data_IF_609783986234
#
_entry.id   IF_609783986234
#
_cell.length_a   1.000
_cell.length_b   1.000
_cell.length_c   1.000
_cell.angle_alpha   90.00
_cell.angle_beta   90.00
_cell.angle_gamma   90.00
#
_symmetry.space_group_name_H-M   'P 1'
#
loop_
_entity.id
_entity.type
_entity.pdbx_description
1 polymer ?
#
# COMPACT_ATOMS: atom_id res chain seq x y z
N UNK A 1 0.45 23.11 11.51
CA UNK A 1 -0.57 21.49 10.49
C UNK A 1 -1.26 22.36 9.43
N UNK A 2 -1.26 22.25 8.37
CA UNK A 2 -2.91 22.44 7.18
C UNK A 2 -4.32 22.15 7.97
N UNK A 3 -4.92 23.07 7.86
CA UNK A 3 -6.59 22.29 8.27
C UNK A 3 -6.64 22.11 9.50
N UNK A 4 -6.00 22.43 10.63
CA UNK A 4 -5.98 22.47 12.07
C UNK A 4 -6.34 24.32 12.74
N UNK A 5 -7.04 24.49 13.71
CA UNK A 5 -7.65 25.75 14.20
C UNK A 5 -5.65 25.93 15.08
N UNK A 6 -5.58 27.35 14.79
CA UNK A 6 -3.97 27.14 15.30
C UNK A 6 -3.83 27.01 16.64
N UNK A 7 -4.80 27.22 17.62
CA UNK A 7 -4.77 27.02 19.40
C UNK A 7 -4.62 25.13 19.03
N UNK A 8 -5.31 24.49 18.22
CA UNK A 8 -5.11 22.73 18.07
C UNK A 8 -3.71 22.55 17.74
N UNK A 9 -2.82 23.21 17.06
CA UNK A 9 -1.86 23.05 16.21
C UNK A 9 -0.42 22.83 17.26
N UNK A 10 -0.65 23.29 18.31
CA UNK A 10 0.51 22.68 19.72
C UNK A 10 0.44 21.41 20.17
N UNK A 11 0.95 20.50 20.28
CA UNK A 11 0.88 18.88 21.14
C UNK A 11 0.79 19.66 22.37
N UNK A 12 1.01 20.69 23.14
CA UNK A 12 0.88 20.87 24.13
C UNK A 12 -0.27 21.69 24.60
N UNK A 13 -1.48 21.80 23.99
CA UNK A 13 -2.94 22.15 24.23
C UNK A 13 -3.67 21.29 24.27
N UNK A 14 -3.31 20.23 23.67
CA UNK A 14 -3.66 18.41 23.88
C UNK A 14 -3.57 17.29 25.43
N UNK A 15 -1.96 18.44 25.85
CA UNK A 15 -1.92 17.84 27.38
C UNK A 15 -0.37 17.18 26.60
N UNK A 16 0.06 17.34 25.96
CA UNK A 16 1.47 16.34 25.25
C UNK A 16 2.41 17.78 25.63
N UNK A 17 3.41 17.59 26.37
CA UNK A 17 4.38 18.16 26.43
C UNK A 17 5.77 17.51 26.21
N UNK A 18 6.94 18.04 25.55
CA UNK A 18 8.29 17.52 25.71
C UNK A 18 9.24 18.20 26.32
N UNK A 19 9.77 17.38 27.35
CA UNK A 19 10.49 17.86 28.73
C UNK A 19 11.44 18.03 27.87
N UNK A 20 12.57 18.95 28.35
CA UNK A 20 14.07 18.92 28.23
C UNK A 20 15.31 17.95 28.41
N UNK A 21 14.58 17.13 28.78
CA UNK A 21 15.27 15.86 28.49
C UNK A 21 14.96 14.84 27.16
N UNK A 22 14.15 15.58 26.32
CA UNK A 22 13.41 14.75 25.08
C UNK A 22 12.57 13.61 25.70
N UNK A 23 12.05 13.72 26.73
CA UNK A 23 10.94 12.38 27.24
C UNK A 23 9.71 13.27 26.83
N UNK A 24 8.59 12.52 26.61
CA UNK A 24 6.96 13.10 26.15
C UNK A 24 6.35 12.69 27.63
N UNK A 25 5.79 13.87 28.22
CA UNK A 25 4.98 13.86 28.99
C UNK A 25 3.06 13.96 28.70
N UNK A 26 2.73 13.61 29.26
CA UNK A 26 0.79 13.52 29.49
C UNK A 26 0.36 14.53 30.35
N UNK A 27 -0.28 15.32 30.30
CA UNK A 27 -1.49 15.65 31.40
C UNK A 27 -2.14 15.05 30.62
N UNK A 28 -2.87 13.98 31.15
CA UNK A 28 -4.10 13.17 31.34
C UNK A 28 -5.45 14.19 31.54
N UNK A 29 -5.59 14.33 32.62
CA UNK A 29 -6.59 15.48 32.77
C UNK A 29 -6.99 16.34 31.32
N UNK A 30 -5.84 17.34 31.13
CA UNK A 30 -6.05 18.36 30.16
C UNK A 30 -6.27 17.18 28.82
N UNK A 31 -5.91 15.66 28.62
CA UNK A 31 -6.34 15.18 27.73
C UNK A 31 -7.74 14.51 27.56
N UNK A 32 -8.08 14.32 28.64
CA UNK A 32 -9.55 13.91 28.84
C UNK A 32 -10.46 14.99 28.73
N UNK A 33 -10.09 16.26 29.41
CA UNK A 33 -10.82 17.47 29.06
C UNK A 33 -10.97 17.41 27.69
N UNK A 34 -10.22 17.41 26.95
CA UNK A 34 -10.13 17.59 25.07
C UNK A 34 -11.22 16.61 24.48
N UNK A 35 -10.57 15.52 24.81
CA UNK A 35 -11.06 13.66 24.37
C UNK A 35 -12.95 13.66 24.86
N UNK A 36 -13.42 14.84 25.93
CA UNK A 36 -14.71 14.84 26.37
C UNK A 36 -15.13 16.48 25.66
N UNK A 37 -14.47 16.83 24.90
CA UNK A 37 -15.08 18.31 24.37
C UNK A 37 -15.11 19.28 25.06
N UNK A 38 -14.90 18.84 26.45
CA UNK A 38 -14.51 20.05 27.24
C UNK A 38 -13.85 21.43 27.23
N UNK A 39 -13.17 21.42 26.32
CA UNK A 39 -12.17 22.62 25.52
C UNK A 39 -12.53 23.27 24.79
N UNK A 40 -13.18 24.53 24.61
CA UNK A 40 -13.63 25.34 23.88
C UNK A 40 -12.58 25.52 22.79
N UNK A 41 -13.10 25.69 21.21
CA UNK A 41 -12.15 25.48 20.44
C UNK A 41 -11.26 24.40 20.06
N UNK A 42 -11.68 23.09 20.58
CA UNK A 42 -10.93 22.34 20.57
C UNK A 42 -11.63 20.96 20.07
N UNK A 43 -11.86 20.64 18.93
CA UNK A 43 -12.95 19.10 18.61
C UNK A 43 -12.52 17.79 18.41
N UNK A 44 -12.80 16.51 18.83
CA UNK A 44 -12.31 15.92 18.83
C UNK A 44 -11.83 15.32 16.87
N UNK A 45 -12.57 15.72 16.32
CA UNK A 45 -11.66 15.85 14.93
C UNK A 45 -10.81 16.45 15.23
N UNK A 46 -9.78 17.56 15.44
CA UNK A 46 -8.86 18.11 15.88
C UNK A 46 -7.82 16.95 16.15
N UNK A 47 -8.17 16.61 17.26
CA UNK A 47 -7.23 15.54 17.83
C UNK A 47 -6.86 14.51 17.06
N UNK A 48 -7.76 13.95 16.34
CA UNK A 48 -7.48 12.94 15.16
C UNK A 48 -7.11 13.08 14.11
N UNK A 49 -6.72 14.87 13.12
CA UNK A 49 -6.01 15.30 12.28
C UNK A 49 -5.00 15.43 13.06
N UNK A 50 -4.78 15.63 14.50
CA UNK A 50 -2.90 15.75 15.02
C UNK A 50 -2.29 14.48 14.66
N UNK A 51 -3.33 13.35 14.82
CA UNK A 51 -2.36 11.90 15.13
C UNK A 51 -2.43 11.15 14.17
N UNK A 52 -3.70 11.27 13.42
CA UNK A 52 -3.79 10.30 12.11
C UNK A 52 -3.62 10.86 11.01
N UNK A 53 -3.76 10.69 9.57
CA UNK A 53 -3.96 10.75 8.18
C UNK A 53 -5.64 10.99 8.08
N UNK A 54 -5.86 12.33 7.37
CA UNK A 54 -7.18 12.60 7.31
C UNK A 54 -7.19 13.13 6.63
N UNK A 55 -8.51 13.60 6.02
CA UNK A 55 -8.70 14.39 4.48
C UNK A 55 -10.17 15.30 4.95
N UNK A 56 -10.38 16.58 4.13
CA UNK A 56 -11.85 17.35 4.91
C UNK A 56 -11.55 17.44 3.16
N UNK A 57 -12.79 17.03 2.62
CA UNK A 57 -13.84 17.61 1.59
C UNK A 57 -14.45 18.65 1.60
N UNK A 58 -14.75 19.26 0.47
CA UNK A 58 -15.64 20.95 0.46
C UNK A 58 -16.88 20.50 -0.51
N UNK A 59 -17.07 19.00 -0.73
CA UNK A 59 -17.69 18.20 -1.28
C UNK A 59 -18.23 17.11 -0.20
N UNK A 60 -19.76 17.39 -0.24
CA UNK A 60 -20.21 15.80 0.88
C UNK A 60 -20.46 14.42 0.12
N UNK A 61 -20.45 14.64 -0.93
CA UNK A 61 -20.45 13.26 -1.84
C UNK A 61 -19.01 12.93 -1.75
N UNK A 62 -18.08 13.72 -0.90
CA UNK A 62 -16.55 13.38 -1.54
C UNK A 62 -16.47 12.65 -0.11
N UNK A 63 -16.00 11.59 0.59
CA UNK A 63 -15.19 11.38 1.80
C UNK A 63 -13.70 10.73 1.88
N UNK A 64 -12.55 11.08 2.43
CA UNK A 64 -11.29 10.59 2.24
C UNK A 64 -11.26 9.44 3.35
N UNK A 65 -10.96 8.21 2.23
CA UNK A 65 -11.15 6.91 3.26
C UNK A 65 -9.46 6.56 3.50
N UNK A 66 -8.41 6.86 2.82
CA UNK A 66 -7.24 6.54 3.23
C UNK A 66 -6.31 7.26 2.09
N UNK A 67 -4.98 7.11 2.61
CA UNK A 67 -3.86 8.01 1.73
C UNK A 67 -2.79 6.75 2.27
N UNK A 68 -1.88 6.77 1.52
CA UNK A 68 -0.53 6.05 1.10
C UNK A 68 0.63 6.57 2.00
N UNK A 69 1.58 6.38 2.20
CA UNK A 69 2.95 7.65 2.82
C UNK A 69 3.31 8.28 1.45
N UNK A 70 3.23 8.13 0.15
CA UNK A 70 3.33 8.32 -0.85
C UNK A 70 2.67 9.57 -1.02
N UNK A 71 1.35 9.51 -1.06
CA UNK A 71 0.04 10.58 -0.91
C UNK A 71 0.92 12.02 -0.54
N UNK A 72 0.71 12.88 -1.49
CA UNK A 72 0.90 14.27 -1.20
C UNK A 72 -0.16 14.94 0.01
N UNK A 73 0.37 15.60 1.26
CA UNK A 73 -0.18 15.95 2.55
C UNK A 73 0.32 17.41 2.90
N UNK A 74 0.46 17.93 1.62
CA UNK A 74 1.68 19.23 1.43
C UNK A 74 0.86 20.48 1.81
N UNK A 75 -0.84 20.34 2.07
CA UNK A 75 -1.84 20.98 2.40
C UNK A 75 -2.29 21.73 1.02
N UNK A 76 -1.60 21.42 0.26
CA UNK A 76 -2.34 21.89 -1.23
C UNK A 76 -3.53 20.96 -1.75
N UNK A 77 -4.70 21.57 -1.87
CA UNK A 77 -5.96 21.18 -2.34
C UNK A 77 -5.90 20.09 -3.73
N UNK A 78 -6.28 18.84 -3.52
CA UNK A 78 -6.70 17.90 -4.58
C UNK A 78 -7.83 18.16 -4.95
N UNK A 79 -7.74 18.53 -6.40
CA UNK A 79 -9.60 18.74 -6.71
C UNK A 79 -9.55 17.23 -7.25
N UNK A 80 -11.02 16.70 -7.27
CA UNK A 80 -11.20 15.16 -7.54
C UNK A 80 -12.85 15.35 -8.70
N UNK A 81 -11.87 15.10 -9.47
CA UNK A 81 -13.35 15.38 -10.75
C UNK A 81 -13.65 14.07 -10.97
N UNK A 82 -15.11 13.65 -11.31
CA UNK A 82 -15.82 13.00 -11.20
C UNK A 82 -16.78 12.57 -12.85
N UNK A 83 -15.88 11.72 -13.73
CA UNK A 83 -16.88 11.85 -14.89
C UNK A 83 -17.47 10.51 -15.11
N UNK A 84 -17.94 10.06 -14.05
CA UNK A 84 -18.72 9.01 -14.03
C UNK A 84 -19.20 8.50 -12.47
N UNK A 85 -20.44 8.79 -12.20
CA UNK A 85 -20.64 8.33 -10.67
C UNK A 85 -21.26 6.46 -10.76
N UNK A 86 -20.62 6.30 -9.85
CA UNK A 86 -21.03 4.86 -9.48
C UNK A 86 -22.32 4.16 -9.42
N UNK A 87 -22.87 3.11 -10.25
CA UNK A 87 -23.78 2.89 -10.31
C UNK A 87 -24.69 1.19 -9.85
N UNK A 88 -25.50 1.02 -9.62
CA UNK A 88 -26.15 -0.38 -9.10
C UNK A 88 -26.85 -0.85 -10.09
N UNK A 89 -27.05 -2.80 -10.23
CA UNK A 89 -27.42 -3.10 -11.35
C UNK A 89 -28.98 -3.32 -11.21
N UNK A 90 -29.79 -2.35 -11.44
CA UNK A 90 -31.65 -2.63 -11.65
C UNK A 90 -31.87 -2.76 -12.77
N UNK A 91 -33.16 -4.11 -12.56
CA UNK A 91 -34.09 -4.76 -13.10
C UNK A 91 -35.70 -4.27 -13.17
N UNK A 92 -35.94 -3.46 -14.15
CA UNK A 92 -37.49 -3.06 -14.11
C UNK A 92 -38.34 -4.11 -14.97
N UNK A 93 -38.97 -4.27 -14.36
CA UNK A 93 -40.43 -5.27 -15.14
C UNK A 93 -40.93 -5.07 -16.53
N UNK A 94 -41.34 -6.00 -17.22
CA UNK A 94 -41.81 -5.23 -18.46
C UNK A 94 -42.80 -5.05 -18.31
N UNK A 95 -43.40 -5.64 -17.60
CA UNK A 95 -45.47 -5.79 -17.71
C UNK A 95 -45.65 -5.05 -16.24
N UNK A 96 -46.40 -4.14 -15.98
CA UNK A 96 -46.93 -4.10 -14.66
C UNK A 96 -47.94 -5.38 -13.99
N UNK A 97 -48.08 -5.14 -13.18
CA UNK A 97 -48.51 -6.23 -12.03
C UNK A 97 -49.70 -5.80 -11.96
N UNK A 98 -50.14 -7.10 -11.86
CA UNK A 98 -52.26 -7.06 -11.74
C UNK A 98 -52.66 -6.19 -10.40
N UNK A 99 -53.64 -5.54 -9.72
CA UNK A 99 -54.21 -5.06 -8.84
C UNK A 99 -54.32 -6.44 -7.71
N UNK A 100 -53.65 -7.86 -7.85
CA UNK A 100 -53.81 -9.16 -7.16
C UNK A 100 -53.32 -9.93 -7.79
N UNK A 101 -52.26 -11.00 -6.98
CA UNK A 101 -51.62 -11.62 -7.82
C UNK A 101 -52.13 -12.97 -7.27
N UNK A 102 -52.13 -14.21 -7.66
CA UNK A 102 -52.44 -15.33 -7.06
C UNK A 102 -51.06 -16.38 -7.58
N UNK A 103 -50.26 -16.49 -6.70
CA UNK A 103 -49.25 -17.70 -6.35
C UNK A 103 -49.51 -18.75 -6.21
N UNK A 104 -49.24 -19.82 -7.08
CA UNK A 104 -49.75 -21.25 -6.55
C UNK A 104 -48.32 -22.11 -7.18
N UNK A 105 -48.43 -23.69 -7.00
CA UNK A 105 -46.95 -24.48 -7.11
C UNK A 105 -46.71 -24.73 -8.84
N UNK A 106 -47.67 -23.98 -9.61
CA UNK A 106 -47.06 -23.73 -11.48
C UNK A 106 -46.50 -22.57 -11.68
N UNK A 107 -45.89 -21.60 -10.54
CA UNK A 107 -45.73 -20.20 -10.97
C UNK A 107 -45.19 -19.44 -10.03
N UNK A 108 -44.54 -20.34 -8.86
CA UNK A 108 -44.15 -19.62 -8.06
C UNK A 108 -42.10 -20.06 -7.74
N UNK A 109 -42.02 -20.50 -8.97
CA UNK A 109 -40.46 -20.75 -8.90
C UNK A 109 -39.59 -19.52 -9.67
N UNK A 110 -38.27 -19.08 -9.16
CA UNK A 110 -37.31 -17.97 -9.96
C UNK A 110 -36.06 -18.40 -9.46
N UNK A 111 -35.28 -18.37 -11.25
CA UNK A 111 -33.80 -18.76 -11.27
C UNK A 111 -33.27 -17.11 -11.64
N UNK A 112 -32.37 -16.69 -10.82
CA UNK A 112 -31.74 -15.36 -10.89
C UNK A 112 -30.14 -15.12 -10.56
N UNK A 113 -29.62 -14.48 -11.02
CA UNK A 113 -28.02 -14.48 -11.34
C UNK A 113 -28.13 -12.67 -10.02
N UNK A 114 -27.60 -12.92 -8.94
CA UNK A 114 -26.84 -11.66 -7.91
C UNK A 114 -25.39 -11.23 -7.93
N UNK A 115 -24.90 -10.31 -8.57
CA UNK A 115 -23.59 -9.91 -8.45
C UNK A 115 -22.67 -11.11 -8.62
N UNK A 116 -22.96 -11.54 -9.66
CA UNK A 116 -21.91 -12.99 -9.75
C UNK A 116 -22.29 -14.09 -9.55
N UNK A 117 -23.19 -14.76 -8.75
CA UNK A 117 -23.77 -15.90 -8.47
C UNK A 117 -25.58 -15.98 -8.29
N UNK A 118 -25.80 -17.58 -8.95
CA UNK A 118 -26.93 -17.86 -9.49
C UNK A 118 -27.68 -18.12 -7.44
N UNK A 119 -28.68 -17.96 -7.95
CA UNK A 119 -29.86 -18.54 -6.77
C UNK A 119 -31.29 -19.05 -7.40
N UNK A 120 -31.79 -20.42 -6.52
CA UNK A 120 -32.98 -20.30 -7.24
C UNK A 120 -33.60 -20.21 -5.80
N UNK A 121 -34.92 -19.57 -5.83
CA UNK A 121 -35.85 -19.56 -5.35
C UNK A 121 -37.40 -19.77 -5.50
N UNK A 122 -38.13 -20.26 -4.36
CA UNK A 122 -39.89 -20.53 -4.02
C UNK A 122 -40.25 -19.43 -3.38
N UNK A 123 -41.43 -18.46 -4.45
CA UNK A 123 -41.82 -17.95 -3.57
C UNK A 123 -43.21 -18.54 -2.50
N UNK A 124 -43.78 -18.03 -2.01
CA UNK A 124 -44.93 -18.64 -0.78
C UNK A 124 -45.97 -18.78 -1.72
N UNK A 125 -47.05 -19.52 -1.63
CA UNK A 125 -48.56 -19.63 -2.30
C UNK A 125 -49.37 -18.74 -1.70
N UNK A 126 -49.63 -18.28 -2.63
CA UNK A 126 -50.99 -17.04 -1.71
C UNK A 126 -51.36 -15.99 -2.95
N UNK A 127 -51.87 -15.38 -2.00
CA UNK A 127 -52.84 -14.07 -2.95
C UNK A 127 -51.95 -12.78 -2.20
N UNK A 128 -51.33 -11.98 -3.71
CA UNK A 128 -50.85 -10.81 -3.37
C UNK A 128 -51.28 -9.65 -3.58
N UNK A 129 -51.11 -8.24 -2.68
CA UNK A 129 -51.03 -6.87 -3.06
C UNK A 129 -49.69 -6.57 -4.02
N UNK A 130 -49.58 -5.58 -4.89
CA UNK A 130 -48.71 -5.36 -5.37
C UNK A 130 -47.16 -5.24 -4.47
N UNK A 131 -47.16 -4.38 -3.40
CA UNK A 131 -46.30 -4.19 -2.25
C UNK A 131 -46.27 -5.74 -1.65
N UNK A 132 -47.00 -6.35 -1.17
CA UNK A 132 -46.93 -7.83 -0.53
C UNK A 132 -45.87 -8.23 -1.51
N UNK A 133 -46.18 -8.49 -2.68
CA UNK A 133 -45.19 -9.44 -3.35
C UNK A 133 -44.33 -9.09 -3.63
N UNK A 134 -43.89 -7.38 -3.63
CA UNK A 134 -42.60 -7.02 -3.69
C UNK A 134 -41.54 -7.26 -2.34
N UNK A 135 -42.08 -7.45 -1.54
CA UNK A 135 -41.50 -7.86 0.20
C UNK A 135 -41.20 -9.04 0.00
N UNK A 136 -42.30 -10.27 -0.12
CA UNK A 136 -42.06 -11.39 -0.60
C UNK A 136 -40.51 -11.65 -1.07
N UNK A 137 -40.73 -11.15 -2.73
CA UNK A 137 -39.43 -11.63 -3.71
C UNK A 137 -38.46 -11.12 -2.93
N UNK A 138 -38.49 -9.38 -2.37
CA UNK A 138 -37.07 -9.59 -1.42
C UNK A 138 -36.67 -9.90 -0.70
N UNK A 139 -37.50 -10.96 0.60
CA UNK A 139 -37.03 -11.49 1.43
C UNK A 139 -36.67 -12.81 0.89
N UNK A 140 -37.35 -13.44 -0.23
CA UNK A 140 -37.02 -15.05 -0.72
C UNK A 140 -35.28 -14.60 -1.20
N UNK A 141 -35.35 -13.44 -2.12
CA UNK A 141 -33.93 -13.52 -2.93
C UNK A 141 -32.79 -12.98 -1.22
N UNK A 142 -32.96 -12.15 -0.57
CA UNK A 142 -32.29 -11.84 0.09
C UNK A 142 -31.72 -12.96 1.14
N UNK A 143 -32.66 -13.94 1.70
CA UNK A 143 -32.76 -14.68 2.75
C UNK A 143 -31.93 -15.93 1.78
N UNK A 144 -32.08 -16.29 0.65
CA UNK A 144 -31.22 -17.37 -0.74
C UNK A 144 -29.66 -17.09 -0.72
N UNK A 145 -29.50 -15.49 -0.56
CA UNK A 145 -28.34 -14.80 -1.06
C UNK A 145 -27.37 -14.31 0.48
N UNK A 146 -28.07 -14.48 1.62
CA UNK A 146 -27.73 -14.24 2.90
C UNK A 146 -26.00 -14.61 3.46
N UNK A 147 -25.77 -16.00 2.73
CA UNK A 147 -24.67 -16.77 3.16
C UNK A 147 -23.73 -16.02 2.34
N UNK A 148 -23.58 -15.21 1.11
CA UNK A 148 -22.66 -14.80 0.56
C UNK A 148 -22.84 -12.93 1.02
N UNK A 149 -23.45 -12.88 1.71
CA UNK A 149 -23.08 -10.78 1.94
C UNK A 149 -24.39 -10.09 1.18
N UNK A 150 -24.98 -10.74 -0.10
CA UNK A 150 -25.71 -10.35 -1.16
C UNK A 150 -27.01 -9.55 -0.51
N UNK A 151 -27.51 -8.47 -1.09
CA UNK A 151 -28.63 -8.00 -0.71
C UNK A 151 -28.96 -7.22 -1.75
N UNK A 152 -30.59 -7.40 -2.17
CA UNK A 152 -31.42 -6.82 -3.01
C UNK A 152 -32.52 -5.70 -2.11
N UNK A 153 -32.87 -4.72 -2.90
CA UNK A 153 -34.42 -3.88 -2.59
C UNK A 153 -35.32 -4.21 -3.77
N UNK A 154 -36.52 -4.41 -3.33
CA UNK A 154 -37.04 -4.81 -4.21
C UNK A 154 -38.28 -3.83 -3.92
N UNK A 155 -39.13 -2.58 -5.49
CA UNK A 155 -39.83 -1.64 -4.95
C UNK A 155 -41.12 -2.15 -6.29
N UNK A 156 -42.38 -1.22 -5.89
CA UNK A 156 -42.88 -1.38 -7.13
C UNK A 156 -42.65 0.68 -7.57
N UNK A 157 -42.66 0.10 -8.72
CA UNK A 157 -42.74 1.76 -9.53
C UNK A 157 -43.46 1.53 -10.54
N UNK A 158 -44.24 2.72 -10.80
CA UNK A 158 -45.26 2.56 -11.95
C UNK A 158 -46.27 1.11 -12.16
N UNK A 159 -46.53 0.69 -10.93
CA UNK A 159 -47.13 -0.93 -10.97
C UNK A 159 -46.14 -1.62 -11.28
N UNK A 160 -44.94 -1.45 -11.92
CA UNK A 160 -44.14 -2.44 -12.00
C UNK A 160 -43.24 -2.97 -10.91
N UNK A 161 -42.66 -3.80 -10.84
CA UNK A 161 -41.27 -4.43 -10.14
C UNK A 161 -40.01 -4.12 -10.31
N UNK A 162 -39.23 -3.48 -9.49
CA UNK A 162 -38.02 -2.98 -9.75
C UNK A 162 -37.08 -3.58 -8.60
N UNK A 163 -36.49 -4.54 -9.52
CA UNK A 163 -35.21 -4.98 -8.46
C UNK A 163 -33.86 -3.77 -8.50
N UNK A 164 -33.36 -3.66 -7.30
CA UNK A 164 -32.11 -3.26 -7.19
C UNK A 164 -31.18 -4.15 -6.64
N UNK A 165 -30.02 -4.29 -6.83
CA UNK A 165 -28.54 -4.45 -6.03
C UNK A 165 -28.31 -3.67 -4.89
N UNK A 166 -27.97 -4.38 -3.58
CA UNK A 166 -27.23 -3.11 -2.94
C UNK A 166 -26.10 -2.88 -2.80
N UNK A 167 -25.36 -3.50 -3.89
CA UNK A 167 -23.95 -3.37 -4.76
C UNK A 167 -24.15 -1.98 -5.16
N UNK A 168 -22.47 -1.52 -5.53
CA UNK A 168 -22.45 -0.71 -6.65
C UNK A 168 -20.72 -0.86 -7.53
N UNK A 169 -21.12 -0.66 -8.63
CA UNK A 169 -19.99 -0.85 -9.45
C UNK A 169 -20.10 -1.66 -10.51
N UNK A 170 -18.84 -2.21 -11.44
CA UNK A 170 -19.33 -3.34 -12.72
C UNK A 170 -19.19 -4.77 -11.31
N UNK A 171 -19.09 -4.89 -10.38
CA UNK A 171 -19.63 -6.16 -9.46
C UNK A 171 -21.27 -6.26 -9.84
N UNK A 172 -21.82 -5.03 -9.60
CA UNK A 172 -23.29 -5.28 -9.58
C UNK A 172 -23.95 -5.72 -10.23
N UNK A 173 -24.71 -6.95 -10.60
CA UNK A 173 -25.18 -7.46 -11.73
C UNK A 173 -27.08 -8.06 -10.76
N UNK A 174 -27.99 -7.86 -12.08
CA UNK A 174 -28.98 -8.30 -11.97
C UNK A 174 -29.04 -9.26 -13.16
N UNK A 175 -29.72 -10.41 -13.42
CA UNK A 175 -29.88 -11.15 -14.51
C UNK A 175 -31.01 -12.29 -13.50
N UNK A 176 -32.49 -11.89 -14.78
CA UNK A 176 -33.00 -13.37 -14.13
C UNK A 176 -33.27 -14.30 -15.23
N UNK A 177 -32.46 -15.45 -15.19
CA UNK A 177 -32.47 -16.78 -15.67
C UNK A 177 -33.72 -17.33 -16.34
N UNK A 178 -34.42 -17.74 -15.46
CA UNK A 178 -35.02 -18.51 -15.97
C UNK A 178 -36.28 -18.80 -14.29
N UNK A 179 -37.40 -19.46 -14.73
CA UNK A 179 -38.39 -19.63 -13.74
C UNK A 179 -39.77 -19.44 -13.81
N UNK A 180 -40.41 -20.20 -13.14
CA UNK A 180 -42.30 -20.41 -13.34
C UNK A 180 -42.91 -18.78 -13.60
N UNK A 181 -42.06 -18.46 -12.36
CA UNK A 181 -43.00 -16.87 -11.58
C UNK A 181 -42.16 -15.92 -12.73
N UNK A 182 -41.42 -15.81 -13.93
CA UNK A 182 -41.51 -14.40 -14.40
C UNK A 182 -42.69 -13.88 -14.80
N UNK A 183 -43.40 -14.40 -15.66
CA UNK A 183 -44.49 -13.97 -16.16
C UNK A 183 -45.67 -13.40 -15.25
N UNK A 184 -45.59 -13.81 -13.97
CA UNK A 184 -46.62 -13.23 -12.98
C UNK A 184 -46.34 -12.20 -12.14
N UNK A 185 -44.80 -12.08 -12.00
CA UNK A 185 -43.94 -10.89 -11.37
C UNK A 185 -43.69 -9.85 -12.46
N UNK A 186 -44.34 -10.10 -13.92
CA UNK A 186 -43.96 -9.29 -14.57
C UNK A 186 -42.61 -9.18 -15.49
N UNK A 187 -41.86 -10.17 -15.46
CA UNK A 187 -40.31 -10.26 -15.87
C UNK A 187 -40.14 -11.03 -16.87
N UNK A 188 -39.67 -10.82 -18.06
CA UNK A 188 -39.48 -11.35 -19.20
C UNK A 188 -37.70 -12.15 -19.07
N UNK A 189 -37.97 -13.99 -19.41
CA UNK A 189 -36.40 -14.37 -19.48
C UNK A 189 -35.14 -13.53 -20.08
N UNK A 190 -34.13 -13.66 -18.94
CA UNK A 190 -32.86 -13.13 -19.61
C UNK A 190 -32.75 -11.19 -19.48
N UNK A 191 -33.65 -10.53 -18.94
CA UNK A 191 -34.09 -9.31 -18.35
C UNK A 191 -32.55 -9.43 -17.35
N UNK A 192 -31.53 -8.19 -17.59
CA UNK A 192 -30.47 -7.76 -16.72
C UNK A 192 -29.78 -6.49 -16.96
N UNK A 193 -29.21 -6.51 -15.88
CA UNK A 193 -28.43 -5.18 -15.74
C UNK A 193 -27.24 -5.29 -14.84
N UNK A 194 -26.15 -4.59 -15.21
CA UNK A 194 -24.90 -4.07 -14.59
C UNK A 194 -24.47 -3.48 -13.94
N UNK A 195 -24.51 -2.78 -12.78
CA UNK A 195 -23.34 -1.69 -11.95
C UNK A 195 -22.61 -0.71 -13.01
N UNK A 196 -22.45 0.37 -12.68
CA UNK A 196 -20.83 0.89 -13.58
C UNK A 196 -19.40 1.70 -11.75
N UNK A 197 -18.78 1.39 -12.37
CA UNK A 197 -17.64 2.13 -11.07
C UNK A 197 -17.77 3.40 -11.31
N UNK A 198 -17.13 4.05 -10.27
CA UNK A 198 -17.22 5.41 -10.56
C UNK A 198 -15.95 5.90 -10.97
N UNK A 199 -15.49 6.73 -12.19
CA UNK A 199 -14.57 6.92 -12.75
C UNK A 199 -14.32 8.75 -12.27
N UNK A 200 -12.89 8.78 -12.33
CA UNK A 200 -12.27 10.48 -12.64
C UNK A 200 -11.07 10.07 -12.02
N UNK A 201 -10.88 11.66 -12.17
CA UNK A 201 -9.39 11.75 -11.99
C UNK A 201 -8.89 12.66 -10.92
N UNK A 202 -7.76 12.66 -10.32
CA UNK A 202 -7.29 14.12 -9.16
C UNK A 202 -6.56 15.08 -9.97
N UNK A 203 -6.41 15.74 -9.58
CA UNK A 203 -5.77 17.25 -10.23
C UNK A 203 -5.21 17.90 -8.79
N UNK A 204 -3.96 18.21 -8.90
CA UNK A 204 -2.86 18.51 -8.14
C UNK A 204 -2.18 19.05 -8.43
N UNK A 205 -1.53 20.61 -8.53
CA UNK A 205 -0.85 21.78 -8.79
C UNK A 205 -1.36 21.76 -10.79
N UNK A 206 -2.68 22.02 -10.63
CA UNK A 206 -2.98 21.94 -12.23
C UNK A 206 -2.58 20.35 -13.23
N UNK A 207 -1.69 19.51 -12.46
CA UNK A 207 -1.62 18.38 -13.22
C UNK A 207 -2.36 17.36 -12.87
N UNK A 208 -3.05 16.55 -14.11
CA UNK A 208 -4.53 15.77 -13.89
C UNK A 208 -3.10 14.31 -13.60
N UNK A 209 -3.79 13.71 -12.71
CA UNK A 209 -3.38 12.15 -12.38
C UNK A 209 -4.14 11.04 -12.12
N UNK A 210 -4.14 9.66 -12.87
CA UNK A 210 -5.53 8.72 -13.26
C UNK A 210 -5.41 8.40 -12.13
N UNK A 211 -6.69 7.90 -11.95
CA UNK A 211 -7.43 7.15 -11.01
C UNK A 211 -8.29 5.48 -11.59
N UNK A 212 -8.23 4.70 -10.75
CA UNK A 212 -8.90 3.32 -10.42
C UNK A 212 -10.78 3.88 -10.26
N UNK A 213 -11.49 3.26 -10.55
CA UNK A 213 -12.44 2.98 -10.04
C UNK A 213 -12.94 1.67 -9.27
N UNK A 214 -13.66 1.45 -8.40
CA UNK A 214 -14.16 0.56 -8.01
C UNK A 214 -15.02 0.30 -7.34
N UNK A 215 -16.26 0.03 -7.39
CA UNK A 215 -18.29 0.90 -7.27
C UNK A 215 -17.94 2.19 -6.53
N UNK A 216 -18.28 2.53 -5.66
CA UNK A 216 -18.19 4.26 -5.14
C UNK A 216 -16.39 4.52 -4.30
N UNK A 217 -15.65 3.63 -4.81
CA UNK A 217 -14.33 3.63 -4.22
C UNK A 217 -13.35 4.57 -5.56
N UNK A 218 -12.82 5.60 -5.84
CA UNK A 218 -11.73 6.02 -6.42
C UNK A 218 -10.31 6.04 -5.71
N UNK A 219 -9.54 5.33 -6.85
CA UNK A 219 -7.93 4.83 -6.10
C UNK A 219 -7.37 5.67 -6.78
N UNK A 220 -6.39 6.15 -6.50
CA UNK A 220 -5.30 7.12 -7.44
C UNK A 220 -4.40 5.87 -7.49
N UNK A 221 -3.74 5.92 -8.58
CA UNK A 221 -3.00 4.91 -9.35
C UNK A 221 -1.39 4.74 -8.63
N UNK A 222 -0.93 3.76 -8.22
CA UNK A 222 0.76 3.79 -7.50
C UNK A 222 1.70 4.43 -8.39
N UNK A 223 1.61 4.41 -9.48
CA UNK A 223 2.63 5.41 -10.55
C UNK A 223 2.60 6.89 -9.99
N UNK A 224 1.53 7.56 -9.82
CA UNK A 224 1.14 8.58 -9.19
C UNK A 224 2.23 9.18 -8.45
N UNK A 225 2.43 11.09 -8.93
CA UNK A 225 3.85 11.66 -7.88
C UNK A 225 3.08 12.38 -6.98
N UNK A 226 1.94 12.84 -6.77
CA UNK A 226 0.87 13.05 -5.68
C UNK A 226 -0.61 12.15 -4.57
N UNK A 227 -0.98 11.34 -5.46
CA UNK A 227 -2.71 10.69 -5.49
C UNK A 227 -1.95 9.08 -5.37
N UNK A 228 -0.73 8.65 -5.59
CA UNK A 228 0.02 7.30 -5.04
C UNK A 228 -0.83 6.55 -4.39
N UNK A 229 -1.84 5.68 -4.12
CA UNK A 229 -2.79 5.27 -2.94
C UNK A 229 -3.41 5.73 -2.11
N UNK A 230 -3.79 7.21 -2.88
CA UNK A 230 -5.50 7.79 -2.43
C UNK A 230 -6.74 6.95 -2.22
N UNK A 231 -7.51 6.82 -1.75
CA UNK A 231 -8.53 6.32 -1.68
C UNK A 231 -9.38 6.98 -1.53
N UNK A 232 -10.80 7.50 -1.86
CA UNK A 232 -11.94 8.23 -1.98
C UNK A 232 -13.51 7.84 -2.21
N UNK A 233 -14.52 8.12 -1.65
CA UNK A 233 -15.22 7.75 -1.26
C UNK A 233 -16.16 8.11 -2.38
N UNK A 234 -16.90 7.86 -3.31
CA UNK A 234 -17.45 8.77 -4.18
C UNK A 234 -19.22 8.67 -4.08
N UNK A 235 -19.84 9.44 -3.08
CA UNK A 235 -21.44 9.00 -3.67
C UNK A 235 -22.25 9.76 -4.21
N UNK A 236 -21.56 10.54 -5.18
CA UNK A 236 -22.69 11.50 -6.23
C UNK A 236 -23.52 10.59 -6.82
N UNK A 237 -24.25 11.42 -7.66
CA UNK A 237 -24.74 10.32 -8.15
C UNK A 237 -24.81 11.04 -10.01
N UNK A 238 -25.01 10.33 -10.80
CA UNK A 238 -24.78 11.23 -12.46
C UNK A 238 -25.36 12.46 -12.42
N UNK A 239 -26.84 12.52 -11.68
CA UNK A 239 -27.54 14.35 -11.94
C UNK A 239 -26.93 15.69 -10.88
N UNK A 240 -25.82 14.77 -9.99
CA UNK A 240 -25.14 15.82 -8.82
C UNK A 240 -23.23 16.03 -9.62
N UNK A 241 -22.76 15.61 -11.21
CA UNK A 241 -22.00 15.85 -11.59
C UNK A 241 -21.70 17.03 -12.43
N UNK A 242 -20.38 18.16 -12.35
CA UNK A 242 -20.25 19.18 -12.94
C UNK A 242 -18.99 19.14 -13.90
N UNK A 243 -19.27 19.80 -14.77
CA UNK A 243 -18.04 20.08 -15.64
C UNK A 243 -16.80 20.81 -14.96
N UNK A 244 -15.67 20.06 -14.73
CA UNK A 244 -14.61 19.78 -14.01
C UNK A 244 -14.54 19.19 -12.61
N UNK A 245 -13.81 19.20 -11.56
CA UNK A 245 -14.13 18.85 -10.40
C UNK A 245 -15.07 19.18 -9.40
N UNK A 246 -15.78 18.31 -8.60
CA UNK A 246 -16.97 17.93 -7.73
C UNK A 246 -16.59 19.12 -6.29
N UNK A 247 -15.49 18.62 -5.91
CA UNK A 247 -14.86 18.72 -4.73
C UNK A 247 -13.53 18.87 -4.64
N UNK A 248 -12.87 19.88 -3.74
CA UNK A 248 -11.36 19.97 -2.77
C UNK A 248 -11.16 18.97 -1.84
N UNK A 249 -10.16 18.30 -1.70
CA UNK A 249 -9.79 17.35 -0.93
C UNK A 249 -8.74 17.98 -0.27
N UNK A 250 -8.51 18.31 0.91
CA UNK A 250 -7.15 18.80 1.75
C UNK A 250 -6.67 17.85 3.02
N UNK A 251 -5.71 17.35 2.59
CA UNK A 251 -5.40 16.36 3.24
C UNK A 251 -4.12 16.66 4.70
N UNK A 252 -4.62 16.09 5.48
CA UNK A 252 -3.76 16.37 6.62
C UNK A 252 -3.42 15.31 7.28
N UNK A 253 -1.71 15.09 7.55
CA UNK A 253 -1.27 14.32 8.20
C UNK A 253 -0.76 14.70 9.58
N UNK A 254 -1.29 13.75 10.44
CA UNK A 254 -0.68 13.88 11.55
C UNK A 254 0.50 13.96 11.64
N UNK A 255 0.87 13.86 14.04
CA UNK A 255 2.40 13.91 14.27
C UNK A 255 2.84 12.37 13.86
N UNK A 256 1.66 11.22 14.60
CA UNK A 256 2.14 9.68 14.66
C UNK A 256 2.30 9.31 13.29
N UNK A 257 1.11 9.83 12.01
CA UNK A 257 1.57 9.53 10.77
C UNK A 257 2.63 10.09 10.16
N UNK A 258 3.26 10.85 10.60
CA UNK A 258 4.90 11.69 9.90
C UNK A 258 5.58 10.65 10.77
N UNK A 259 5.86 10.68 11.81
CA UNK A 259 6.41 9.28 12.47
C UNK A 259 6.82 8.12 11.73
N UNK A 260 5.08 7.69 11.19
CA UNK A 260 5.07 6.24 11.27
C UNK A 260 5.63 6.03 9.21
N UNK A 261 5.71 7.35 8.54
CA UNK A 261 6.08 7.65 7.40
C UNK A 261 7.89 7.89 7.34
N UNK A 262 8.33 9.01 8.64
CA UNK A 262 10.09 8.43 8.44
C UNK A 262 10.72 7.62 8.70
N UNK A 263 9.78 7.16 9.82
CA UNK A 263 10.43 5.48 10.57
C UNK A 263 10.13 4.27 9.15
N UNK A 264 9.25 4.40 8.24
CA UNK A 264 8.54 3.71 6.88
C UNK A 264 10.44 4.32 6.40
N UNK A 265 10.40 5.46 5.92
CA UNK A 265 11.66 5.30 4.99
C UNK A 265 13.29 5.48 5.28
N UNK A 266 13.00 5.76 6.60
CA UNK A 266 14.56 4.94 7.30
C UNK A 266 14.64 3.28 7.36
N UNK A 267 13.49 2.87 7.61
CA UNK A 267 13.54 1.29 7.59
C UNK A 267 13.66 0.71 6.59
N UNK A 268 13.55 1.08 5.25
CA UNK A 268 13.17 0.75 3.83
C UNK A 268 14.61 -0.36 3.94
N UNK A 269 14.14 -1.61 3.33
CA UNK A 269 14.81 -2.49 3.35
C UNK A 269 15.71 -2.03 1.69
N UNK A 270 15.17 -1.75 0.72
CA UNK A 270 15.74 -1.29 -0.58
C UNK A 270 16.41 -0.04 -0.59
N UNK A 271 15.75 0.98 -0.04
CA UNK A 271 16.33 2.47 -0.28
C UNK A 271 16.70 3.30 1.62
N UNK A 272 16.25 2.28 2.26
CA UNK A 272 16.33 3.09 3.79
C UNK A 272 17.87 3.52 3.92
N UNK A 273 17.83 4.79 5.10
CA UNK A 273 18.83 5.23 5.39
C UNK A 273 19.63 4.28 6.26
N UNK A 274 19.26 3.30 7.06
CA UNK A 274 20.01 2.17 7.57
C UNK A 274 20.38 1.31 6.85
N UNK A 275 19.91 1.12 5.38
CA UNK A 275 20.35 0.05 4.41
C UNK A 275 21.57 1.17 3.52
N UNK A 276 21.42 2.16 3.75
CA UNK A 276 22.65 2.63 2.95
C UNK A 276 23.80 3.00 3.78
N UNK A 277 23.61 3.44 5.09
CA UNK A 277 24.36 3.17 6.04
C UNK A 277 25.10 1.69 6.15
N UNK A 278 24.59 0.88 5.95
CA UNK A 278 24.62 -0.71 6.22
C UNK A 278 25.82 -1.08 5.04
N UNK A 279 25.87 -0.41 3.52
CA UNK A 279 26.42 -1.24 2.55
C UNK A 279 27.68 0.04 2.37
N UNK A 280 27.54 1.39 3.35
CA UNK A 280 28.91 2.06 3.28
C UNK A 280 29.72 0.99 4.29
N UNK A 281 29.36 0.65 5.63
CA UNK A 281 30.25 0.27 6.61
C UNK A 281 30.60 -1.18 5.86
N UNK A 282 29.57 -2.41 5.05
CA UNK A 282 30.15 -3.25 4.48
C UNK A 282 31.61 -2.36 3.09
N UNK A 283 31.36 -2.03 2.52
CA UNK A 283 32.16 -1.37 1.28
C UNK A 283 33.07 -0.83 2.24
N UNK A 284 33.58 -0.30 3.50
CA UNK A 284 34.66 -0.06 4.21
C UNK A 284 35.42 -1.63 4.60
N UNK A 285 34.47 -2.39 5.07
CA UNK A 285 34.71 -3.59 5.43
C UNK A 285 36.02 -4.08 4.46
N UNK A 286 35.04 -4.29 2.80
CA UNK A 286 35.89 -5.25 2.11
C UNK A 286 37.03 -4.26 1.44
N UNK A 287 36.74 -3.16 1.46
CA UNK A 287 38.18 -2.40 1.20
C UNK A 287 39.59 -2.64 2.27
N UNK A 288 38.96 -2.97 3.67
CA UNK A 288 40.07 -3.22 4.87
C UNK A 288 40.61 -4.95 4.61
N UNK A 289 39.63 -5.61 4.00
CA UNK A 289 40.29 -6.79 3.97
C UNK A 289 41.05 -7.37 2.34
N UNK A 290 40.75 -5.99 1.21
CA UNK A 290 41.79 -6.13 0.36
C UNK A 290 42.78 -5.43 0.64
N UNK A 291 43.50 -4.73 1.44
CA UNK A 291 44.57 -4.05 2.47
C UNK A 291 44.93 -5.11 3.16
N UNK A 292 44.18 -5.79 3.88
CA UNK A 292 44.95 -7.20 4.28
C UNK A 292 45.57 -8.00 3.35
N UNK A 293 45.16 -8.46 2.13
CA UNK A 293 45.29 -9.18 1.47
C UNK A 293 46.86 -8.80 0.85
N UNK A 294 46.64 -7.82 0.57
CA UNK A 294 47.99 -6.85 -0.32
C UNK A 294 48.99 -6.83 1.00
N UNK A 295 48.95 -7.15 2.26
CA UNK A 295 50.34 -6.82 3.16
C UNK A 295 50.46 -8.07 3.01
N UNK A 296 49.93 -9.28 3.36
CA UNK A 296 50.01 -9.85 3.34
C UNK A 296 50.87 -11.18 1.96
N UNK A 297 50.48 -10.88 0.70
CA UNK A 297 51.36 -10.95 -0.43
C UNK A 297 52.40 -10.20 0.13
N UNK A 298 52.24 -8.58 0.17
CA UNK A 298 53.88 -8.05 0.29
C UNK A 298 54.91 -8.57 1.40
N UNK A 299 54.63 -8.99 3.23
CA UNK A 299 55.20 -9.81 3.37
C UNK A 299 55.98 -11.00 3.28
N UNK A 300 54.86 -12.14 2.45
CA UNK A 300 55.16 -13.26 1.90
C UNK A 300 56.02 -12.70 0.71
N UNK A 301 56.28 -11.88 -0.15
CA UNK A 301 57.16 -11.70 -1.31
C UNK A 301 58.50 -11.26 -0.61
N UNK A 302 58.49 -10.55 0.48
CA UNK A 302 59.76 -10.09 1.36
C UNK A 302 60.14 -11.00 2.18
N UNK A 303 59.65 -12.40 2.44
CA UNK A 303 59.97 -13.47 2.91
C UNK A 303 60.83 -14.45 2.02
N UNK A 304 60.63 -14.57 0.89
CA UNK A 304 60.67 -15.10 -0.09
C UNK A 304 62.53 -14.60 -0.52
N UNK A 305 62.50 -13.22 -0.63
CA UNK A 305 63.71 -12.53 -1.22
C UNK A 305 64.83 -12.45 0.09
N UNK A 306 64.31 -12.60 1.65
CA UNK A 306 65.11 -12.94 2.31
C UNK A 306 65.63 -14.39 2.51
N UNK A 307 64.95 -15.05 2.30
CA UNK A 307 65.59 -16.44 1.79
C UNK A 307 66.42 -17.00 0.80
N UNK A 308 65.99 -15.87 -0.53
CA UNK A 308 66.77 -15.65 -1.70
C UNK A 308 68.01 -15.79 -1.24
N UNK A 309 67.98 -14.14 -0.48
CA UNK A 309 69.41 -13.67 -0.24
C UNK A 309 70.48 -14.48 0.55
N UNK A 310 69.75 -14.97 1.85
CA UNK A 310 70.36 -15.87 2.40
C UNK A 310 71.37 -17.35 2.01
N UNK A 311 69.99 -17.78 0.87
CA UNK A 311 70.73 -18.83 -0.32
C UNK A 311 71.75 -18.26 -1.08
N UNK A 312 72.04 -16.75 -1.63
CA UNK A 312 73.37 -16.58 -2.16
C UNK A 312 74.15 -16.29 -1.37
N UNK A 313 74.13 -15.74 0.42
CA UNK A 313 75.36 -15.38 1.16
C UNK A 313 75.47 -17.44 1.27
N UNK A 314 74.70 -17.95 1.45
CA UNK A 314 75.41 -19.57 1.90
C UNK A 314 76.32 -20.00 1.39
N UNK A 315 75.87 -19.77 -0.65
CA UNK A 315 76.87 -20.19 -1.57
C UNK A 315 78.21 -19.30 -1.26
N UNK A 316 78.28 -17.56 -1.38
CA UNK A 316 79.36 -16.99 -1.11
C UNK A 316 80.00 -17.65 -0.23
N UNK A 317 79.52 -18.00 0.90
CA UNK A 317 80.33 -18.68 1.87
C UNK A 317 80.85 -19.61 1.79
N UNK A 318 80.43 -21.12 1.17
CA UNK A 318 80.31 -21.73 0.71
C UNK A 318 81.80 -21.87 -0.15
N UNK A 319 81.53 -20.94 -1.59
CA UNK A 319 82.59 -20.44 -2.71
C UNK A 319 83.90 -19.85 -1.60
N UNK A 320 83.82 -19.01 -0.80
CA UNK A 320 85.09 -18.39 0.38
C UNK A 320 85.54 -19.52 1.09
N UNK A 321 85.14 -20.30 1.48
CA UNK A 321 85.72 -21.60 1.62
C UNK A 321 86.51 -22.46 0.87
N UNK A 322 86.05 -23.10 0.16
CA UNK A 322 86.96 -23.17 -0.97
C UNK A 322 87.99 -22.63 -1.57
N UNK A 323 87.77 -21.14 -1.80
CA UNK A 323 89.16 -20.71 -2.01
C UNK A 323 89.92 -20.61 -0.56
N UNK A 324 89.16 -20.97 0.71
CA UNK A 324 90.10 -20.52 1.75
C UNK A 324 91.10 -22.06 1.29
N UNK A 325 90.14 -22.88 1.47
CA UNK A 325 91.00 -24.49 0.94
C UNK A 325 92.07 -24.17 0.05
N UNK A 326 91.75 -23.69 -1.23
CA UNK A 326 92.54 -23.63 -2.40
C UNK A 326 94.23 -22.57 -1.95
N UNK A 327 93.66 -21.64 -1.46
CA UNK A 327 94.62 -20.73 -1.06
C UNK A 327 95.67 -21.66 0.11
N UNK A 328 94.84 -22.52 0.79
CA UNK A 328 95.87 -23.23 2.08
C UNK A 328 96.57 -24.56 1.25
N UNK A 329 95.98 -25.10 0.53
CA UNK A 329 96.89 -25.76 -0.13
C UNK A 329 97.98 -25.37 -1.55
N UNK A 330 97.51 -24.18 -2.08
CA UNK A 330 98.73 -23.27 -2.55
C UNK A 330 99.48 -22.93 -1.40
N UNK A 331 99.14 -22.33 -0.09
CA UNK A 331 100.37 -22.37 1.00
C UNK A 331 101.34 -23.87 1.32
N UNK A 332 100.66 -24.29 0.82
CA UNK A 332 101.33 -26.00 1.59
C UNK A 332 102.06 -26.49 0.30
N UNK A 333 101.91 -26.25 -0.87
CA UNK A 333 102.33 -26.17 -2.00
C UNK A 333 103.69 -25.25 -2.13
N UNK A 334 103.53 -23.91 -1.72
CA UNK A 334 104.64 -22.96 -1.23
C UNK A 334 105.42 -23.75 -0.16
N UNK A 335 105.60 -23.96 1.04
CA UNK A 335 106.27 -24.64 1.73
C UNK A 335 106.61 -25.87 1.99
N UNK A 336 106.22 -26.60 0.78
CA UNK A 336 106.89 -27.85 -0.05
C UNK A 336 107.94 -27.15 -0.92
N UNK A 337 108.06 -26.17 -1.54
CA UNK A 337 108.93 -26.02 -2.55
C UNK A 337 110.27 -25.29 -1.80
N UNK A 338 110.81 -25.46 -0.86
CA UNK A 338 111.69 -24.86 -0.02
C UNK A 338 112.40 -26.44 0.97
N UNK A 339 113.26 -26.99 0.13
CA UNK A 339 114.24 -27.64 0.91
C UNK A 339 115.59 -27.57 0.20
N UNK A 340 116.55 -26.46 0.40
CA UNK A 340 117.70 -26.80 0.78
C UNK A 340 118.49 -26.80 -0.20
N UNK A 341 119.58 -26.37 -0.56
CA UNK A 341 121.15 -26.36 -0.63
C UNK A 341 121.77 -27.37 0.36
N UNK A 342 122.38 -28.33 0.03
CA UNK A 342 123.91 -28.89 0.09
C UNK A 342 124.41 -30.38 -0.59
N UNK A 343 125.28 -30.33 -1.44
CA UNK A 343 126.68 -31.21 -1.63
C UNK A 343 125.86 -32.52 -1.99
N UNK A 344 126.42 -32.80 -3.00
CA UNK A 344 128.08 -33.42 -3.14
C UNK A 344 128.42 -32.55 -4.43
#
# INVERSE_FOLDING_TARGET
MPGLPSQANRLSALGFTLTDQGTLEVNSTRLEQVLNGQVSGITLEDVRRLFAFTGQSSSAGITFMVGSPRTDSSGIPIRVDITQAAEQATVLAANPLSASTVLDSTNNQLSLRIDGKVYDITLAIGTYTRQRLAEELQNRINQAAERDGRKVSVLVEGGKLRIVSQSYGAGSEIHLISGTALAVLGFNAGQQDSGQDVAGVFIVNGQTETARGVGQLLIGDDNNRYTSGLQVKVTLTNSQLVSGAEGELVLTRGVAANLDRYLTQVLDPLHGQIKSGRDVLDGEAQRLQESMDRINQLIQQQRESLQEQFRRLESMVAQLRSLGDMLTMQFQALLSTNPRFNRQ
#
